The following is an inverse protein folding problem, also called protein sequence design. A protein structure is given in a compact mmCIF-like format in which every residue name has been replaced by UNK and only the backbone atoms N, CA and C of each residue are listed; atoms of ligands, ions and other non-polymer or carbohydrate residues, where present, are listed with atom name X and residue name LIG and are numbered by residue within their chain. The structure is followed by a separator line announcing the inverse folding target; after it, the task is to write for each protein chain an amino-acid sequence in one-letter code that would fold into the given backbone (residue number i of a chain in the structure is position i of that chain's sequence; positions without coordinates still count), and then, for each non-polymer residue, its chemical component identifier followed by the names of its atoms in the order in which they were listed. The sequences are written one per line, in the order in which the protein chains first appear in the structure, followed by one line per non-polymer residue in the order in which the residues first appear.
data_IF_788272628182
#
_entry.id   IF_788272628182
#
_cell.length_a   1.000
_cell.length_b   1.000
_cell.length_c   1.000
_cell.angle_alpha   90.00
_cell.angle_beta   90.00
_cell.angle_gamma   90.00
#
_symmetry.space_group_name_H-M   'P 1'
#
loop_
_entity.id
_entity.type
_entity.pdbx_description
1 polymer ?
#
# COMPACT_ATOMS: atom_id res chain seq x y z
N UNK A 1 -59.64 -40.01 -6.25
CA UNK A 1 -58.21 -40.83 -5.44
C UNK A 1 -57.42 -40.02 -5.98
N UNK A 2 -56.25 -39.93 -5.30
CA UNK A 2 -55.70 -39.84 -4.03
C UNK A 2 -54.77 -38.38 -4.31
N UNK A 3 -55.03 -37.43 -2.93
CA UNK A 3 -54.16 -36.78 -2.34
C UNK A 3 -52.76 -37.18 -2.35
N UNK A 4 -51.67 -36.04 -2.53
CA UNK A 4 -49.78 -36.26 -1.93
C UNK A 4 -49.43 -34.69 -2.33
N UNK A 5 -49.59 -33.76 -1.32
CA UNK A 5 -49.09 -32.55 -0.84
C UNK A 5 -47.54 -32.99 -0.74
N UNK A 6 -46.40 -31.96 -0.43
CA UNK A 6 -45.68 -31.86 -0.24
C UNK A 6 -44.75 -30.43 -0.67
N UNK A 7 -44.70 -29.60 0.02
CA UNK A 7 -44.28 -28.65 0.28
C UNK A 7 -42.92 -28.48 1.08
N UNK A 8 -41.78 -28.58 0.60
CA UNK A 8 -40.58 -28.20 1.29
C UNK A 8 -40.54 -26.62 1.37
N UNK A 9 -40.32 -26.34 2.84
CA UNK A 9 -40.09 -25.03 3.53
C UNK A 9 -38.36 -24.52 3.42
N UNK A 10 -37.50 -23.32 3.63
CA UNK A 10 -36.39 -24.00 4.11
C UNK A 10 -35.79 -23.45 5.64
N UNK A 11 -34.98 -24.01 6.18
CA UNK A 11 -34.60 -23.83 6.84
C UNK A 11 -33.17 -24.26 6.90
N UNK A 12 -32.24 -23.56 6.67
CA UNK A 12 -30.82 -23.49 6.97
C UNK A 12 -30.48 -23.39 8.26
N UNK A 13 -30.14 -24.25 8.94
CA UNK A 13 -29.45 -24.50 10.33
C UNK A 13 -28.29 -23.37 10.90
N UNK A 14 -27.94 -22.14 10.19
CA UNK A 14 -26.51 -21.51 10.33
C UNK A 14 -27.30 -20.60 11.79
N UNK A 15 -27.55 -21.36 13.02
CA UNK A 15 -27.97 -20.66 14.14
C UNK A 15 -26.92 -19.61 14.71
N UNK A 16 -27.40 -18.21 15.15
CA UNK A 16 -26.67 -16.95 15.85
C UNK A 16 -25.69 -16.95 16.69
N UNK A 17 -24.85 -18.44 17.38
CA UNK A 17 -24.39 -19.02 18.37
C UNK A 17 -22.83 -19.19 17.52
N UNK A 18 -22.34 -19.15 16.29
CA UNK A 18 -21.16 -19.23 15.23
C UNK A 18 -21.04 -17.47 14.91
N UNK A 19 -22.07 -16.78 14.38
CA UNK A 19 -21.62 -15.66 14.65
C UNK A 19 -20.81 -14.80 15.55
N UNK A 20 -21.39 -15.39 16.96
CA UNK A 20 -20.96 -14.32 17.95
C UNK A 20 -19.59 -15.14 18.55
N UNK A 21 -19.32 -16.29 18.34
CA UNK A 21 -18.17 -16.73 18.60
C UNK A 21 -17.12 -15.84 17.31
N UNK A 22 -17.46 -15.80 16.03
CA UNK A 22 -16.15 -15.47 15.22
C UNK A 22 -16.25 -13.73 15.20
N UNK A 23 -17.13 -12.53 15.86
CA UNK A 23 -17.08 -11.51 16.50
C UNK A 23 -16.42 -11.69 17.52
N UNK A 24 -16.40 -12.57 18.05
CA UNK A 24 -15.37 -11.88 19.25
C UNK A 24 -14.04 -12.67 19.09
N UNK A 25 -13.54 -13.64 18.28
CA UNK A 25 -12.27 -13.41 17.84
C UNK A 25 -11.74 -12.18 17.05
N UNK A 26 -12.52 -11.85 16.23
CA UNK A 26 -11.95 -10.60 15.40
C UNK A 26 -11.98 -9.55 16.53
N UNK A 27 -12.55 -9.32 17.49
CA UNK A 27 -12.77 -7.93 18.55
C UNK A 27 -11.70 -8.27 19.24
N UNK A 28 -11.51 -9.82 19.97
CA UNK A 28 -9.90 -10.08 20.64
C UNK A 28 -8.94 -9.98 19.59
N UNK A 29 -9.41 -10.40 18.40
CA UNK A 29 -7.67 -9.94 17.84
C UNK A 29 -7.43 -8.63 17.34
N UNK A 30 -8.64 -7.19 17.25
CA UNK A 30 -8.12 -6.60 16.71
C UNK A 30 -8.10 -5.58 18.64
N UNK A 31 -8.54 -6.16 20.09
CA UNK A 31 -8.34 -5.00 20.91
C UNK A 31 -6.45 -5.70 21.23
N UNK A 32 -6.02 -6.92 20.85
CA UNK A 32 -5.06 -7.77 20.96
C UNK A 32 -4.32 -6.46 20.15
N UNK A 33 -4.06 -6.33 18.81
CA UNK A 33 -3.33 -5.10 17.73
C UNK A 33 -3.33 -4.35 18.37
N UNK A 34 -4.43 -3.57 19.02
CA UNK A 34 -4.11 -2.14 18.90
C UNK A 34 -4.02 -2.17 20.88
N UNK A 35 -4.02 -2.89 21.57
CA UNK A 35 -2.99 -3.20 23.21
C UNK A 35 -1.44 -3.10 22.33
N UNK A 36 -1.34 -3.96 21.18
CA UNK A 36 0.45 -4.20 20.62
C UNK A 36 0.65 -2.84 20.68
N UNK A 37 -0.42 -2.13 19.28
CA UNK A 37 0.26 -0.67 19.23
C UNK A 37 -0.26 0.55 19.93
N UNK A 38 -0.74 0.41 21.33
CA UNK A 38 -0.35 1.26 22.24
C UNK A 38 0.59 0.95 23.44
N UNK A 39 0.63 -0.65 23.21
CA UNK A 39 2.22 -0.95 24.34
C UNK A 39 3.56 -0.63 23.57
N UNK A 40 3.29 -0.83 22.13
CA UNK A 40 4.31 -0.24 21.34
C UNK A 40 4.68 1.27 21.12
N UNK A 41 3.50 1.99 22.09
CA UNK A 41 3.62 3.22 22.15
C UNK A 41 4.12 4.33 23.06
N UNK A 42 4.90 3.49 23.90
CA UNK A 42 5.38 3.98 25.12
C UNK A 42 7.05 3.74 25.66
N UNK A 43 7.96 3.15 24.56
CA UNK A 43 9.34 3.14 24.63
C UNK A 43 10.22 3.85 23.39
N UNK A 44 9.63 4.45 22.88
CA UNK A 44 10.35 5.43 21.72
C UNK A 44 11.10 6.74 22.24
N UNK A 45 11.92 7.08 22.92
CA UNK A 45 12.28 8.53 23.62
C UNK A 45 11.82 9.52 22.08
N UNK A 46 11.26 10.80 22.00
CA UNK A 46 10.98 11.29 21.04
C UNK A 46 12.43 11.81 20.51
N UNK A 47 14.02 11.38 21.26
CA UNK A 47 15.19 11.91 20.93
C UNK A 47 15.55 10.54 19.90
N UNK A 48 14.78 9.08 20.50
CA UNK A 48 14.82 8.71 18.74
C UNK A 48 14.81 8.45 17.65
N UNK A 49 13.60 9.85 17.67
CA UNK A 49 13.28 10.10 16.57
C UNK A 49 14.14 10.98 15.16
N UNK A 50 15.07 11.90 16.10
CA UNK A 50 15.34 12.47 15.48
C UNK A 50 16.87 12.28 14.52
N UNK A 51 17.27 10.86 14.62
CA UNK A 51 18.13 10.34 13.37
C UNK A 51 17.88 8.86 13.53
N UNK A 52 16.49 8.62 13.14
CA UNK A 52 16.48 7.08 13.25
C UNK A 52 17.52 5.81 12.60
N UNK A 53 18.02 5.31 13.63
CA UNK A 53 19.06 4.76 13.76
C UNK A 53 19.41 3.80 12.22
N UNK A 54 20.21 3.56 11.24
CA UNK A 54 20.31 3.36 9.74
C UNK A 54 20.47 2.04 10.10
N UNK A 55 19.23 1.29 9.13
CA UNK A 55 18.85 -0.10 9.30
C UNK A 55 20.12 -0.85 8.65
N UNK A 56 20.83 -1.78 9.58
CA UNK A 56 21.98 -2.38 9.07
C UNK A 56 21.58 -3.64 9.03
N UNK A 57 20.41 -4.56 9.05
CA UNK A 57 20.01 -5.65 8.51
C UNK A 57 18.57 -5.54 7.48
N UNK A 58 19.02 -7.06 7.27
CA UNK A 58 17.76 -7.14 5.39
C UNK A 58 16.55 -7.25 6.56
N UNK A 59 16.36 -8.39 7.49
CA UNK A 59 15.45 -8.54 8.70
C UNK A 59 14.87 -7.88 9.38
N UNK A 60 15.34 -6.27 9.79
CA UNK A 60 15.18 -5.24 10.47
C UNK A 60 14.63 -4.68 9.01
N UNK A 61 14.63 -4.25 8.11
CA UNK A 61 14.00 -3.44 7.33
C UNK A 61 12.87 -4.27 6.52
N UNK A 62 12.93 -5.81 5.90
CA UNK A 62 11.85 -6.34 6.17
C UNK A 62 10.24 -6.05 7.23
N UNK A 63 11.04 -6.66 8.33
CA UNK A 63 10.03 -6.33 9.47
C UNK A 63 9.59 -4.72 9.63
N UNK A 64 10.44 -3.76 9.36
CA UNK A 64 9.91 -2.31 8.98
C UNK A 64 8.70 -2.29 8.15
N UNK A 65 9.37 -2.85 6.80
CA UNK A 65 8.23 -2.75 5.85
C UNK A 65 7.06 -3.22 5.89
N UNK A 66 7.29 -4.86 6.86
CA UNK A 66 5.90 -5.20 7.17
C UNK A 66 5.07 -4.23 8.15
N UNK A 67 5.48 -3.59 8.93
CA UNK A 67 4.51 -2.72 9.94
C UNK A 67 3.47 -1.55 8.86
N UNK A 68 4.76 -0.85 8.42
CA UNK A 68 4.37 0.48 7.29
C UNK A 68 3.21 -0.05 6.29
N UNK A 69 3.28 -1.55 5.96
CA UNK A 69 2.60 -1.90 4.46
C UNK A 69 1.30 -1.00 4.44
N UNK A 70 0.43 -1.71 5.57
CA UNK A 70 -0.86 -1.17 5.58
C UNK A 70 -1.20 0.12 5.85
N UNK A 71 -0.57 1.03 6.95
CA UNK A 71 -0.47 2.31 6.93
C UNK A 71 0.33 3.34 5.79
N UNK A 72 1.04 2.73 4.64
CA UNK A 72 1.47 3.25 3.65
C UNK A 72 0.18 2.77 2.31
N UNK A 73 -0.45 2.00 2.24
CA UNK A 73 -1.41 1.92 1.50
C UNK A 73 -2.52 2.69 1.99
N UNK A 74 -2.96 2.63 3.16
CA UNK A 74 -4.06 3.81 4.08
C UNK A 74 -3.59 4.99 3.17
N UNK A 75 -2.47 5.78 3.13
CA UNK A 75 -2.03 6.90 3.00
C UNK A 75 -2.32 7.14 1.42
N UNK A 76 -1.68 6.33 1.06
CA UNK A 76 -2.16 5.74 -1.07
C UNK A 76 -3.23 6.15 -1.14
N UNK A 77 -4.06 5.06 -0.50
CA UNK A 77 -5.93 5.00 -0.82
C UNK A 77 -6.29 6.30 -0.64
N UNK A 78 -5.79 7.30 0.65
CA UNK A 78 -6.85 8.59 1.24
C UNK A 78 -6.34 9.51 -0.44
N UNK A 79 -5.13 9.17 -0.64
CA UNK A 79 -4.55 10.92 -2.26
C UNK A 79 -5.20 10.35 -3.42
N UNK A 80 -5.73 8.66 -3.40
CA UNK A 80 -6.26 8.42 -4.08
C UNK A 80 -7.60 8.81 -4.14
N UNK A 81 -8.44 8.83 -3.41
CA UNK A 81 -9.38 9.37 -2.81
C UNK A 81 -9.28 10.93 -3.38
N UNK A 82 -8.74 11.87 -2.76
CA UNK A 82 -8.72 13.09 -2.63
C UNK A 82 -7.97 13.72 -4.40
N UNK A 83 -7.62 13.23 -5.23
CA UNK A 83 -7.00 13.85 -6.59
C UNK A 83 -7.65 12.48 -7.26
N UNK A 84 -8.45 11.95 -6.89
CA UNK A 84 -9.42 10.65 -8.42
C UNK A 84 -8.50 9.74 -9.34
N UNK A 85 -7.47 9.48 -8.17
CA UNK A 85 -6.64 8.27 -8.81
C UNK A 85 -7.46 7.18 -8.30
N UNK A 86 -6.60 6.19 -9.60
CA UNK A 86 -7.22 4.44 -9.39
C UNK A 86 -5.95 3.85 -9.19
N UNK A 87 -6.82 2.60 -8.51
CA UNK A 87 -5.75 1.15 -9.05
C UNK A 87 -6.29 0.51 -10.13
N UNK A 88 -5.33 -0.11 -10.88
CA UNK A 88 -5.03 -1.04 -11.92
C UNK A 88 -5.40 -2.54 -11.19
N UNK A 89 -6.29 -2.99 -12.11
CA UNK A 89 -7.28 -4.59 -11.46
C UNK A 89 -6.41 -5.98 -12.21
N UNK A 90 -5.84 -6.71 -11.47
CA UNK A 90 -5.30 -8.04 -11.76
C UNK A 90 -5.51 -8.42 -13.05
N UNK A 91 -7.03 -8.74 -12.92
CA UNK A 91 -7.52 -10.25 -13.87
C UNK A 91 -8.82 -8.94 -14.69
N UNK A 92 -8.43 -8.04 -15.29
CA UNK A 92 -8.87 -7.32 -16.26
C UNK A 92 -8.53 -8.67 -17.44
N UNK A 93 -10.05 -8.45 -18.38
CA UNK A 93 -10.02 -9.58 -18.63
C UNK A 93 -9.09 -9.48 -20.15
N UNK A 94 -8.77 -11.12 -21.07
CA UNK A 94 -7.75 -10.77 -21.77
C UNK A 94 -7.31 -9.50 -22.43
N UNK A 95 -6.38 -8.99 -22.61
CA UNK A 95 -6.37 -7.67 -23.78
C UNK A 95 -6.89 -6.22 -23.17
N UNK A 96 -7.33 -5.99 -21.87
CA UNK A 96 -8.13 -4.65 -21.86
C UNK A 96 -7.25 -4.76 -20.14
N UNK A 97 -6.52 -3.93 -19.78
CA UNK A 97 -6.35 -2.76 -18.80
C UNK A 97 -7.63 -2.51 -17.78
N UNK A 98 -8.06 -2.70 -16.73
CA UNK A 98 -9.11 -1.94 -16.11
C UNK A 98 -8.72 -0.95 -15.06
N UNK A 99 -8.94 -0.17 -14.74
CA UNK A 99 -8.75 0.85 -13.91
C UNK A 99 -10.19 1.14 -12.99
N UNK A 100 -10.07 1.46 -11.78
CA UNK A 100 -10.82 1.58 -10.80
C UNK A 100 -11.12 2.11 -9.80
N UNK A 101 -11.72 3.21 -9.81
CA UNK A 101 -11.41 4.49 -8.48
C UNK A 101 -11.36 4.34 -7.39
N UNK A 102 -10.33 5.09 -6.60
CA UNK A 102 -9.82 4.67 -5.22
C UNK A 102 -11.14 5.50 -4.06
N UNK A 103 -12.04 5.72 -4.84
CA UNK A 103 -13.07 6.19 -4.20
C UNK A 103 -14.33 5.41 -3.58
N UNK A 104 -14.01 4.39 -4.56
CA UNK A 104 -14.80 2.62 -4.35
C UNK A 104 -14.41 1.73 -3.70
N UNK A 105 -12.77 2.47 -2.91
CA UNK A 105 -11.93 1.50 -2.24
C UNK A 105 -13.17 1.22 -0.38
N UNK A 106 -13.27 -0.01 0.35
CA UNK A 106 -13.91 -0.11 0.81
C UNK A 106 -13.01 -0.77 2.26
N UNK A 107 -11.29 -0.88 1.82
CA UNK A 107 -10.68 -1.70 2.75
C UNK A 107 -10.76 -3.41 2.66
N UNK A 108 -11.67 -3.82 2.07
CA UNK A 108 -11.46 -5.22 2.52
C UNK A 108 -10.68 -6.42 1.82
N UNK A 109 -10.81 -7.59 2.09
CA UNK A 109 -9.54 -8.35 1.87
C UNK A 109 -9.82 -8.78 0.60
N UNK A 110 -11.70 -8.50 0.47
CA UNK A 110 -11.41 -9.16 -1.23
C UNK A 110 -11.44 -7.75 -2.38
N UNK A 111 -11.55 -6.68 -1.79
CA UNK A 111 -11.30 -5.85 -2.35
C UNK A 111 -9.85 -5.58 -2.33
N UNK A 112 -8.73 -5.64 -1.74
CA UNK A 112 -7.41 -6.26 -1.90
C UNK A 112 -7.03 -7.17 -2.82
N UNK A 113 -7.28 -8.33 -2.79
CA UNK A 113 -7.32 -9.60 -3.97
C UNK A 113 -8.13 -9.12 -5.48
N UNK A 114 -8.55 -8.01 -5.58
CA UNK A 114 -8.92 -7.76 -6.72
C UNK A 114 -8.01 -6.39 -7.73
N UNK A 115 -7.15 -6.05 -6.76
CA UNK A 115 -6.34 -4.37 -7.37
C UNK A 115 -4.65 -5.24 -7.55
N UNK A 116 -4.58 -4.90 -8.16
CA UNK A 116 -2.67 -4.94 -8.41
C UNK A 116 -1.94 -3.59 -7.48
N UNK A 117 -2.20 -4.16 -6.60
CA UNK A 117 -1.48 -3.40 -5.16
C UNK A 117 -0.35 -3.67 -5.23
N UNK A 118 0.90 -2.73 -5.13
CA UNK A 118 1.76 -3.10 -4.55
C UNK A 118 2.02 -4.55 -3.09
N UNK A 119 2.93 -5.56 -2.72
CA UNK A 119 3.29 -6.22 -2.05
C UNK A 119 4.61 -5.65 -1.74
N UNK A 120 5.15 -6.47 -0.39
CA UNK A 120 6.65 -6.11 0.00
C UNK A 120 7.79 -6.97 -0.57
N UNK A 121 8.93 -6.20 -1.06
CA UNK A 121 9.90 -6.45 -1.73
C UNK A 121 10.25 -7.77 -1.33
N UNK A 122 10.66 -8.76 -2.06
CA UNK A 122 10.67 -10.22 -1.21
C UNK A 122 12.65 -9.94 -0.93
N UNK A 123 12.76 -10.82 -0.19
CA UNK A 123 14.08 -11.25 0.55
C UNK A 123 15.09 -10.96 -0.34
N UNK A 124 14.63 -12.24 -1.13
CA UNK A 124 15.52 -12.64 -2.36
C UNK A 124 16.48 -10.66 -3.14
N UNK A 125 15.48 -10.57 -4.04
CA UNK A 125 15.24 -9.20 -4.93
C UNK A 125 15.25 -7.88 -3.95
N UNK A 126 15.35 -7.85 -2.50
CA UNK A 126 15.78 -6.48 -1.77
C UNK A 126 17.40 -6.85 -1.56
N UNK A 127 17.86 -8.24 -1.57
CA UNK A 127 19.39 -8.73 -1.16
C UNK A 127 20.28 -8.45 -2.62
N UNK A 128 19.53 -8.60 -3.75
CA UNK A 128 19.99 -8.56 -4.96
C UNK A 128 20.37 -7.20 -5.30
N UNK A 129 19.55 -6.24 -4.63
CA UNK A 129 19.22 -4.85 -4.60
C UNK A 129 20.00 -4.69 -3.86
N UNK A 130 20.75 -4.43 -2.89
CA UNK A 130 21.22 -3.51 -1.62
C UNK A 130 22.45 -4.32 -2.06
N UNK A 131 22.92 -5.25 -2.67
CA UNK A 131 24.79 -6.18 -2.66
C UNK A 131 25.25 -5.54 -4.16
N UNK A 132 24.40 -5.47 -5.43
CA UNK A 132 24.55 -4.79 -6.35
C UNK A 132 24.89 -3.45 -6.70
N UNK A 133 23.58 -2.67 -6.18
CA UNK A 133 23.24 -1.72 -6.47
C UNK A 133 23.71 -0.50 -5.14
N UNK A 134 23.73 -0.73 -4.46
CA UNK A 134 23.95 -0.26 -2.71
C UNK A 134 25.12 -0.84 -2.22
N UNK A 135 25.96 -1.36 -3.07
CA UNK A 135 27.50 -1.28 -2.54
C UNK A 135 26.91 -2.11 -1.01
N UNK A 136 26.43 -2.72 -1.03
CA UNK A 136 26.25 -3.58 0.75
C UNK A 136 25.22 -2.55 1.88
N UNK A 137 24.89 -1.57 1.36
CA UNK A 137 24.04 -0.28 2.24
C UNK A 137 22.78 -0.77 2.01
N UNK A 138 22.02 -1.45 3.36
CA UNK A 138 20.91 -1.99 3.11
C UNK A 138 19.86 -0.72 3.31
N UNK A 139 20.23 0.61 4.04
CA UNK A 139 19.49 1.74 4.68
C UNK A 139 19.59 2.38 3.14
N UNK A 140 19.74 2.03 2.17
CA UNK A 140 19.42 2.56 0.29
C UNK A 140 18.37 2.12 -0.10
N UNK A 141 17.88 0.93 0.46
CA UNK A 141 16.69 0.10 0.38
C UNK A 141 15.42 1.16 0.36
N UNK A 142 15.10 1.99 -0.64
CA UNK A 142 13.79 2.80 -0.04
C UNK A 142 12.81 2.22 -0.77
N UNK A 143 12.23 1.14 -1.49
CA UNK A 143 11.41 0.64 -2.47
C UNK A 143 10.55 -0.49 -1.79
N UNK A 144 11.10 -0.87 -0.48
CA UNK A 144 10.52 -1.64 0.66
C UNK A 144 8.72 -2.36 0.12
N UNK A 145 8.48 -1.43 -0.06
CA UNK A 145 6.62 -0.83 0.35
C UNK A 145 6.91 0.16 -0.82
N UNK A 146 6.02 -0.01 -1.80
CA UNK A 146 5.39 0.21 -2.90
C UNK A 146 4.28 0.55 -3.48
N UNK A 147 3.27 1.93 -3.36
CA UNK A 147 2.07 1.52 -4.90
C UNK A 147 2.31 2.53 -5.44
N UNK A 148 1.30 2.23 -6.91
CA UNK A 148 1.01 3.01 -8.34
C UNK A 148 -0.18 3.21 -7.97
N UNK A 149 -0.23 4.78 -8.74
CA UNK A 149 -1.62 5.21 -8.55
C UNK A 149 -1.61 6.10 -9.82
N UNK A 150 -2.50 5.45 -10.51
CA UNK A 150 -3.33 6.03 -12.20
C UNK A 150 -4.04 7.26 -12.10
N UNK A 151 -3.62 8.07 -13.24
CA UNK A 151 -4.33 9.21 -13.31
C UNK A 151 -5.04 9.52 -14.79
N UNK A 152 -5.81 9.96 -14.85
CA UNK A 152 -6.43 10.33 -16.19
C UNK A 152 -5.76 11.33 -17.17
N UNK A 153 -5.27 12.40 -16.11
CA UNK A 153 -5.04 13.66 -16.39
C UNK A 153 -3.39 13.61 -16.15
N UNK A 154 -2.82 14.69 -16.27
CA UNK A 154 -1.45 15.41 -15.79
C UNK A 154 -2.06 16.08 -14.86
N UNK A 155 -2.60 16.80 -14.71
CA UNK A 155 -3.22 18.25 -13.73
C UNK A 155 -3.75 17.35 -12.53
N UNK A 156 -4.09 15.70 -12.97
CA UNK A 156 -4.63 15.33 -11.13
C UNK A 156 -3.18 14.64 -10.83
N UNK A 157 -2.37 14.07 -11.61
CA UNK A 157 -1.06 13.61 -10.78
C UNK A 157 -0.15 14.77 -10.43
N UNK A 158 -0.40 16.03 -10.91
CA UNK A 158 0.14 17.38 -10.57
C UNK A 158 -0.09 17.67 -9.74
N UNK A 159 -1.30 17.51 -8.88
CA UNK A 159 -2.32 18.00 -7.98
C UNK A 159 -1.80 17.31 -6.73
N UNK A 160 -2.01 15.79 -7.28
CA UNK A 160 -1.77 14.78 -6.04
C UNK A 160 0.14 14.92 -5.38
N UNK A 161 0.84 15.16 -6.45
CA UNK A 161 2.01 15.26 -6.19
C UNK A 161 2.43 16.76 -5.22
N UNK A 162 1.79 17.85 -5.58
CA UNK A 162 1.77 18.82 -5.21
C UNK A 162 1.40 18.79 -2.79
N UNK A 163 0.21 17.49 -3.02
CA UNK A 163 -0.18 17.48 -1.82
C UNK A 163 0.60 16.19 -1.26
N UNK A 164 1.97 15.74 -1.85
CA UNK A 164 2.76 15.14 -1.27
C UNK A 164 3.52 15.46 -0.86
N UNK A 165 3.93 16.62 -1.71
CA UNK A 165 4.82 17.87 -1.50
C UNK A 165 4.71 18.29 0.11
N UNK A 166 3.70 18.37 0.04
CA UNK A 166 2.86 19.55 1.36
C UNK A 166 2.56 19.03 2.65
N UNK A 167 2.71 17.66 2.70
CA UNK A 167 2.33 16.66 3.98
C UNK A 167 3.48 16.79 4.54
N UNK A 168 3.48 17.10 6.07
CA UNK A 168 4.36 16.93 6.85
C UNK A 168 5.10 16.42 7.31
N UNK A 169 3.98 14.93 7.44
CA UNK A 169 4.16 13.79 7.63
C UNK A 169 5.51 12.57 6.46
N UNK A 170 6.13 13.66 5.22
CA UNK A 170 6.33 13.06 4.24
C UNK A 170 7.47 13.90 3.65
N UNK A 171 9.04 12.96 3.34
CA UNK A 171 10.35 13.73 3.02
C UNK A 171 10.11 13.03 1.51
N UNK A 172 10.22 13.88 0.46
CA UNK A 172 10.61 13.73 -0.48
C UNK A 172 11.86 13.54 -0.96
N UNK A 173 12.18 12.56 -0.88
CA UNK A 173 13.99 12.16 -1.32
C UNK A 173 14.45 11.54 -2.45
N UNK A 174 13.18 11.62 -3.28
CA UNK A 174 13.98 11.64 -5.08
C UNK A 174 12.34 11.54 -5.68
N UNK A 175 12.31 12.36 -6.60
CA UNK A 175 11.79 12.25 -7.90
C UNK A 175 12.03 12.09 -9.11
N UNK A 176 11.56 10.31 -10.23
CA UNK A 176 12.18 10.17 -11.24
C UNK A 176 11.10 10.57 -12.41
N UNK A 177 11.18 11.40 -13.29
CA UNK A 177 10.41 11.24 -14.67
C UNK A 177 10.49 10.60 -15.75
N UNK A 178 9.74 9.84 -16.49
CA UNK A 178 10.19 9.39 -17.72
C UNK A 178 9.30 9.62 -18.52
N UNK A 179 8.66 11.19 -18.42
CA UNK A 179 8.21 11.67 -19.51
C UNK A 179 9.41 12.35 -20.56
N UNK A 180 9.82 11.58 -21.75
CA UNK A 180 10.22 12.22 -22.46
C UNK A 180 10.04 13.17 -22.64
N UNK A 181 11.29 14.20 -22.84
CA UNK A 181 11.03 15.55 -23.35
C UNK A 181 11.08 15.75 -25.08
N UNK A 182 9.73 15.86 -25.40
CA UNK A 182 9.81 16.11 -26.55
C UNK A 182 10.40 17.29 -26.28
N UNK A 183 11.82 17.25 -26.88
CA UNK A 183 12.62 18.59 -27.05
C UNK A 183 12.66 19.31 -28.25
N UNK A 184 11.37 20.27 -28.06
CA UNK A 184 11.06 21.65 -28.62
C UNK A 184 12.45 22.44 -28.19
N UNK A 185 13.44 22.80 -29.15
CA UNK A 185 14.40 23.57 -28.61
C UNK A 185 14.35 24.51 -27.82
N UNK A 186 14.73 24.07 -26.92
CA UNK A 186 15.34 25.67 -25.50
C UNK A 186 16.24 24.83 -24.35
N UNK A 187 17.44 25.17 -24.85
CA UNK A 187 18.89 25.07 -23.79
C UNK A 187 18.14 25.18 -22.27
N UNK A 188 17.86 23.84 -21.70
CA UNK A 188 18.73 23.70 -20.34
C UNK A 188 19.62 22.88 -20.11
N UNK A 189 20.68 23.12 -19.81
CA UNK A 189 22.47 22.43 -19.32
C UNK A 189 21.91 22.32 -18.21
N UNK A 190 21.43 21.44 -17.33
CA UNK A 190 21.83 21.24 -16.55
C UNK A 190 22.42 19.52 -16.32
N UNK A 191 23.46 20.21 -15.97
CA UNK A 191 24.59 19.02 -15.49
C UNK A 191 24.20 18.11 -14.23
N UNK A 192 23.72 16.86 -14.72
CA UNK A 192 23.46 15.71 -13.48
C UNK A 192 25.01 14.83 -13.73
N UNK A 193 26.24 15.35 -13.57
CA UNK A 193 27.21 14.47 -13.46
C UNK A 193 27.20 13.29 -12.28
N UNK A 194 27.21 12.14 -12.08
CA UNK A 194 27.06 10.95 -11.57
C UNK A 194 28.67 10.84 -10.97
N UNK A 195 29.25 11.01 -9.55
CA UNK A 195 29.95 10.72 -8.72
C UNK A 195 29.88 9.56 -8.09
#
# INVERSE_FOLDING_TARGET
SLFGSTGASLVDGRGPHQVKEKRNFLEQNVLQSTKLAKTLHWSVSRRDLELGKPVDSIDQLHAQAFLVQDLFLDFVVKLGVNYTGKFKVKNAGVGREAYFETASWDGNDETRTQFELGGIKSIQSATRKFSVVYRGNVSMVMDMVRETLYFDTVEQLTQCLKAVQSDPLIEVVRVKSTFREVAQNSSYVGNLGWA
#
